data_IF_616189365682
#
_entry.id   IF_616189365682
#
_cell.length_a   1.000
_cell.length_b   1.000
_cell.length_c   1.000
_cell.angle_alpha   90.00
_cell.angle_beta   90.00
_cell.angle_gamma   90.00
#
_symmetry.space_group_name_H-M   'P 1'
#
loop_
_entity.id
_entity.type
_entity.pdbx_description
1 polymer ?
#
# COMPACT_ATOMS: atom_id res chain seq x y z
N UNK A 1 5.83 -9.38 12.18
CA UNK A 1 6.74 -8.52 11.33
C UNK A 1 7.19 -6.87 11.64
N UNK A 2 5.62 -6.70 12.19
CA UNK A 2 5.60 -4.89 12.71
C UNK A 2 6.46 -4.62 13.61
N UNK A 3 7.29 -3.36 13.93
CA UNK A 3 7.58 -2.91 15.57
C UNK A 3 7.37 -2.06 15.48
N UNK A 4 7.48 -1.19 16.82
CA UNK A 4 7.11 -0.12 17.44
C UNK A 4 8.04 0.56 16.75
N UNK A 5 7.89 1.73 15.48
CA UNK A 5 8.89 2.93 15.42
C UNK A 5 8.21 3.77 14.62
N UNK A 6 8.86 4.80 14.59
CA UNK A 6 8.07 6.52 13.79
C UNK A 6 8.98 6.43 12.43
N UNK A 7 7.87 7.01 11.88
CA UNK A 7 8.42 7.59 10.11
C UNK A 7 9.45 8.07 9.91
N UNK A 8 10.49 7.41 8.85
CA UNK A 8 11.91 8.11 8.74
C UNK A 8 11.78 9.77 8.89
N UNK A 9 10.89 10.38 8.06
CA UNK A 9 11.12 12.04 7.96
C UNK A 9 9.92 12.74 8.95
N UNK A 10 9.49 12.23 10.18
CA UNK A 10 9.73 12.72 11.41
C UNK A 10 10.71 13.26 12.55
N UNK A 11 10.70 14.34 12.77
CA UNK A 11 11.11 14.93 13.56
C UNK A 11 11.57 14.09 14.95
N UNK A 12 10.92 13.25 15.51
CA UNK A 12 11.58 12.24 16.52
C UNK A 12 12.41 10.88 15.87
N UNK A 13 12.52 11.14 14.71
CA UNK A 13 13.55 10.05 14.17
C UNK A 13 15.21 10.14 13.80
N UNK A 14 15.30 10.98 14.10
CA UNK A 14 16.99 11.86 14.31
C UNK A 14 17.49 11.01 12.85
N UNK A 15 16.64 11.59 11.95
CA UNK A 15 17.50 11.30 10.50
C UNK A 15 18.03 12.39 10.05
N UNK A 16 19.28 12.34 8.85
CA UNK A 16 19.50 14.27 8.58
C UNK A 16 20.15 13.70 7.21
N UNK A 17 20.19 12.80 6.56
CA UNK A 17 20.82 12.51 5.47
C UNK A 17 20.20 12.52 4.12
N UNK A 18 20.38 14.04 3.52
CA UNK A 18 18.73 14.68 2.80
C UNK A 18 19.64 14.40 1.26
N UNK A 19 20.73 14.47 0.91
CA UNK A 19 21.67 14.20 -0.13
C UNK A 19 21.37 13.80 -1.70
N UNK A 20 20.69 12.15 -1.37
CA UNK A 20 20.05 11.94 -2.25
C UNK A 20 18.76 12.75 -3.33
N UNK A 21 18.13 13.49 -1.84
CA UNK A 21 17.36 14.02 -3.01
C UNK A 21 17.18 14.61 -4.26
N UNK A 22 18.29 15.32 -4.36
CA UNK A 22 18.60 15.57 -5.83
C UNK A 22 19.41 14.65 -6.77
N UNK A 23 19.68 13.60 -6.42
CA UNK A 23 20.18 12.65 -7.57
C UNK A 23 18.87 11.79 -8.13
N UNK A 24 18.12 11.70 -6.52
CA UNK A 24 16.51 11.29 -7.48
C UNK A 24 16.01 12.16 -8.08
N UNK A 25 15.82 13.45 -7.77
CA UNK A 25 15.57 14.18 -9.30
C UNK A 25 15.55 13.82 -10.25
N UNK A 26 17.40 13.82 -10.61
CA UNK A 26 17.69 13.59 -11.63
C UNK A 26 17.24 12.04 -12.45
N UNK A 27 17.43 11.06 -11.51
CA UNK A 27 16.79 9.89 -12.01
C UNK A 27 15.45 9.43 -12.39
N UNK A 28 14.42 10.66 -11.55
CA UNK A 28 13.27 10.23 -11.98
C UNK A 28 12.78 11.26 -13.46
N UNK A 29 13.80 12.41 -13.80
CA UNK A 29 13.71 12.84 -14.76
C UNK A 29 13.80 12.09 -16.13
N UNK A 30 14.49 10.95 -15.78
CA UNK A 30 14.82 10.14 -16.88
C UNK A 30 13.91 9.20 -17.01
N UNK A 31 13.50 8.24 -15.59
CA UNK A 31 12.13 7.44 -15.82
C UNK A 31 11.10 8.09 -15.97
N UNK A 32 10.59 9.31 -16.08
CA UNK A 32 9.66 9.77 -16.24
C UNK A 32 9.75 9.97 -18.05
N UNK A 33 10.74 9.64 -18.74
CA UNK A 33 10.67 9.15 -20.00
C UNK A 33 10.29 7.73 -20.20
N UNK A 34 9.35 7.01 -19.65
CA UNK A 34 8.68 5.75 -20.14
C UNK A 34 9.32 4.83 -20.67
N UNK A 35 10.76 4.57 -20.66
CA UNK A 35 11.62 3.81 -21.69
C UNK A 35 11.75 2.54 -21.19
N UNK A 36 11.82 2.84 -19.10
CA UNK A 36 12.25 1.67 -18.58
C UNK A 36 11.48 0.86 -18.25
N UNK A 37 9.99 1.51 -18.19
CA UNK A 37 8.72 0.51 -18.10
C UNK A 37 7.78 -0.39 -18.69
N UNK A 38 8.24 0.42 -20.47
CA UNK A 38 8.29 -0.39 -21.13
C UNK A 38 9.14 -1.60 -21.74
N UNK A 39 10.18 -1.32 -21.90
CA UNK A 39 11.38 -2.03 -21.71
C UNK A 39 10.78 -2.98 -20.83
N UNK A 40 10.68 -3.12 -19.54
CA UNK A 40 10.12 -4.26 -18.73
C UNK A 40 8.80 -5.43 -18.96
N UNK A 41 7.97 -4.73 -19.43
CA UNK A 41 6.89 -4.93 -20.31
C UNK A 41 6.66 -5.97 -21.03
N UNK A 42 7.87 -5.53 -22.31
CA UNK A 42 7.97 -6.01 -23.42
C UNK A 42 9.39 -6.91 -23.67
N UNK A 43 10.26 -6.96 -22.39
CA UNK A 43 11.35 -7.79 -22.38
C UNK A 43 11.00 -9.44 -21.51
N UNK A 44 10.16 -8.65 -20.20
CA UNK A 44 9.90 -10.03 -19.42
C UNK A 44 8.32 -10.28 -19.44
N UNK A 45 7.19 -9.88 -20.34
CA UNK A 45 5.91 -10.06 -20.42
C UNK A 45 5.09 -10.19 -18.93
N UNK A 46 4.01 -10.41 -19.07
CA UNK A 46 3.40 -10.83 -17.36
C UNK A 46 3.82 -11.94 -17.09
N UNK A 47 4.65 -11.77 -15.88
CA UNK A 47 5.38 -13.36 -15.56
C UNK A 47 4.27 -14.50 -14.72
N UNK A 48 3.32 -13.70 -14.97
CA UNK A 48 2.01 -14.98 -14.15
C UNK A 48 1.10 -15.17 -15.22
N UNK A 49 1.31 -17.08 -14.85
CA UNK A 49 0.34 -17.65 -15.82
C UNK A 49 -1.24 -17.44 -15.92
N UNK A 50 -1.60 -17.27 -15.81
CA UNK A 50 -3.12 -17.43 -15.72
C UNK A 50 -3.92 -18.39 -15.92
N UNK A 51 -3.65 -19.18 -16.74
CA UNK A 51 -3.99 -20.48 -16.83
C UNK A 51 -4.07 -21.35 -15.77
N UNK A 52 -2.69 -21.61 -15.35
CA UNK A 52 -2.19 -22.60 -14.38
C UNK A 52 -2.82 -22.00 -13.04
N UNK A 53 -3.33 -21.03 -13.11
CA UNK A 53 -4.14 -20.37 -11.69
C UNK A 53 -5.52 -21.24 -11.82
N UNK A 54 -5.81 -21.18 -13.39
CA UNK A 54 -7.38 -21.73 -13.13
C UNK A 54 -7.19 -22.62 -13.45
N UNK A 55 -6.32 -23.64 -13.72
CA UNK A 55 -6.65 -25.09 -13.73
C UNK A 55 -5.94 -25.81 -12.43
N UNK A 56 -5.77 -24.95 -11.63
CA UNK A 56 -5.55 -25.49 -10.08
C UNK A 56 -6.78 -25.56 -9.41
N UNK A 57 -7.51 -24.54 -9.87
CA UNK A 57 -8.79 -23.90 -9.63
C UNK A 57 -9.88 -24.78 -10.10
N UNK A 58 -10.09 -25.42 -11.44
CA UNK A 58 -10.72 -26.58 -12.04
C UNK A 58 -10.99 -27.80 -11.27
N UNK A 59 -9.71 -28.58 -10.66
CA UNK A 59 -9.72 -29.56 -10.44
C UNK A 59 -10.40 -30.27 -9.28
N UNK A 60 -11.06 -29.49 -8.32
CA UNK A 60 -11.49 -29.57 -6.78
C UNK A 60 -11.96 -28.50 -6.60
N UNK A 61 -13.79 -28.36 -7.54
CA UNK A 61 -14.12 -27.07 -6.95
C UNK A 61 -15.41 -27.87 -5.89
N UNK A 62 -15.64 -29.14 -5.27
CA UNK A 62 -16.34 -29.25 -4.19
C UNK A 62 -15.94 -29.97 -2.91
N UNK A 63 -14.73 -29.45 -2.72
CA UNK A 63 -13.79 -30.21 -1.28
C UNK A 63 -14.09 -28.75 -0.48
N UNK A 64 -14.31 -27.59 -0.98
CA UNK A 64 -14.21 -26.27 -0.17
C UNK A 64 -15.06 -25.16 -0.57
N UNK A 65 -16.37 -25.37 0.09
CA UNK A 65 -17.32 -24.30 -0.04
C UNK A 65 -16.93 -22.74 -0.08
N UNK A 66 -16.58 -23.13 0.91
CA UNK A 66 -15.56 -21.71 1.70
C UNK A 66 -14.72 -21.29 0.87
N UNK A 67 -14.19 -22.01 0.21
CA UNK A 67 -13.07 -21.10 -0.39
C UNK A 67 -13.32 -20.47 -1.54
N UNK A 68 -14.85 -21.13 -2.47
CA UNK A 68 -15.01 -20.71 -3.56
C UNK A 68 -16.04 -19.24 -3.09
N UNK A 69 -16.51 -18.98 -1.98
CA UNK A 69 -16.94 -18.20 -1.37
C UNK A 69 -16.38 -16.76 -1.36
N UNK A 70 -14.76 -17.10 -0.91
CA UNK A 70 -13.58 -16.28 -0.66
C UNK A 70 -13.27 -15.54 -2.63
N UNK A 71 -13.57 -15.98 -3.09
CA UNK A 71 -12.92 -15.94 -4.70
C UNK A 71 -13.96 -14.98 -5.16
N UNK A 72 -15.00 -15.70 -5.29
CA UNK A 72 -16.47 -14.58 -5.91
C UNK A 72 -16.50 -13.39 -5.17
N UNK A 73 -15.99 -13.65 -3.58
CA UNK A 73 -16.01 -12.28 -3.01
C UNK A 73 -14.82 -11.26 -3.67
N UNK A 74 -13.88 -11.83 -3.31
CA UNK A 74 -12.80 -11.13 -4.22
C UNK A 74 -12.41 -10.27 -5.18
N UNK A 75 -13.06 -11.73 -6.50
CA UNK A 75 -14.07 -11.14 -7.66
C UNK A 75 -14.36 -9.87 -7.72
N UNK A 76 -15.51 -9.97 -7.24
CA UNK A 76 -16.48 -9.03 -6.96
C UNK A 76 -15.88 -7.43 -6.78
N UNK A 77 -15.29 -7.67 -5.41
CA UNK A 77 -14.81 -6.33 -5.13
C UNK A 77 -13.67 -5.83 -6.13
N UNK A 78 -13.04 -6.41 -7.41
CA UNK A 78 -12.33 -5.64 -8.01
C UNK A 78 -13.32 -5.07 -9.43
N UNK A 79 -14.14 -6.16 -9.72
CA UNK A 79 -14.94 -5.79 -10.79
C UNK A 79 -16.13 -5.40 -10.39
N UNK A 80 -16.79 -4.79 -9.63
CA UNK A 80 -17.82 -3.78 -9.36
C UNK A 80 -17.46 -2.28 -9.37
N UNK A 81 -16.39 -1.62 -8.84
CA UNK A 81 -16.05 -0.22 -9.03
C UNK A 81 -15.86 -0.46 -10.04
N UNK A 82 -15.07 -1.23 -10.93
CA UNK A 82 -14.70 -0.94 -12.31
C UNK A 82 -15.79 -0.93 -13.23
N UNK A 83 -16.63 -1.98 -13.29
CA UNK A 83 -17.93 -1.65 -13.84
C UNK A 83 -18.85 -0.23 -13.76
N UNK A 84 -19.14 -0.14 -12.06
CA UNK A 84 -19.92 1.10 -12.09
C UNK A 84 -18.69 2.90 -12.67
N UNK A 85 -17.56 2.23 -12.66
CA UNK A 85 -17.02 3.59 -13.10
C UNK A 85 -17.37 3.57 -14.12
N UNK A 86 -17.01 2.69 -15.05
CA UNK A 86 -17.24 2.55 -16.86
C UNK A 86 -18.87 2.82 -16.86
N UNK A 87 -19.43 2.24 -16.22
CA UNK A 87 -21.40 2.52 -16.94
C UNK A 87 -21.58 3.56 -16.43
N UNK A 88 -21.49 4.26 -15.42
CA UNK A 88 -21.71 5.24 -14.38
C UNK A 88 -21.09 6.88 -15.20
N UNK A 89 -21.46 7.61 -16.10
CA UNK A 89 -21.55 8.83 -16.68
C UNK A 89 -21.27 10.01 -15.48
N UNK A 90 -21.78 10.15 -14.44
CA UNK A 90 -21.70 11.08 -13.61
C UNK A 90 -20.48 10.84 -12.57
N UNK A 91 -19.98 9.91 -12.78
CA UNK A 91 -18.77 10.24 -11.87
C UNK A 91 -17.92 10.93 -12.51
N UNK A 92 -16.67 11.74 -11.33
CA UNK A 92 -15.62 12.52 -11.56
C UNK A 92 -14.49 11.33 -11.92
N UNK A 93 -13.26 12.08 -12.51
CA UNK A 93 -12.12 11.77 -12.56
C UNK A 93 -11.62 11.11 -11.22
N UNK A 94 -11.14 12.29 -10.67
CA UNK A 94 -11.35 12.19 -8.75
C UNK A 94 -11.70 11.19 -8.16
N UNK A 95 -13.18 10.90 -8.16
CA UNK A 95 -13.94 10.36 -7.32
C UNK A 95 -14.26 8.72 -7.83
N UNK A 96 -13.86 8.63 -8.94
CA UNK A 96 -13.35 7.12 -9.76
C UNK A 96 -12.17 6.74 -9.21
N UNK A 97 -10.91 7.62 -9.75
CA UNK A 97 -9.89 7.31 -8.81
C UNK A 97 -9.69 6.85 -7.05
N UNK A 98 -9.98 7.79 -6.70
CA UNK A 98 -10.66 7.34 -5.00
C UNK A 98 -11.08 6.22 -4.81
N UNK A 99 -12.47 5.37 -5.39
CA UNK A 99 -12.86 4.74 -5.22
C UNK A 99 -12.43 3.41 -5.62
N UNK A 100 -11.58 3.16 -7.05
CA UNK A 100 -10.47 2.28 -7.40
C UNK A 100 -9.31 1.39 -6.58
N UNK A 101 -9.08 2.55 -5.69
CA UNK A 101 -7.96 2.74 -4.45
C UNK A 101 -8.52 2.31 -3.07
N UNK A 102 -9.50 2.60 -3.17
CA UNK A 102 -10.26 2.17 -1.70
C UNK A 102 -10.85 0.49 -2.35
N UNK A 103 -11.49 0.36 -3.11
CA UNK A 103 -11.87 -1.37 -3.42
C UNK A 103 -10.45 -1.75 -3.70
N UNK A 104 -9.50 -1.53 -4.09
CA UNK A 104 -7.99 -2.21 -4.37
C UNK A 104 -7.29 -2.15 -3.05
N UNK A 105 -7.28 -1.52 -2.21
CA UNK A 105 -6.77 -1.84 -0.82
C UNK A 105 -7.58 -2.52 0.38
N UNK A 106 -8.96 -2.59 -0.38
CA UNK A 106 -9.49 -3.79 0.58
C UNK A 106 -9.44 -4.97 0.17
N UNK A 107 -9.46 -5.35 -1.44
CA UNK A 107 -9.24 -6.47 -2.00
C UNK A 107 -7.60 -7.03 -1.19
N UNK A 108 -6.60 -6.52 -1.36
CA UNK A 108 -5.21 -6.68 -0.94
C UNK A 108 -5.48 -7.49 0.96
N UNK A 109 -6.20 -6.19 1.54
CA UNK A 109 -6.38 -6.58 3.10
C UNK A 109 -7.45 -7.86 3.28
N UNK A 110 -8.10 -7.88 2.56
CA UNK A 110 -8.79 -9.60 2.99
C UNK A 110 -8.18 -10.72 2.21
N UNK A 111 -7.24 -10.42 1.35
CA UNK A 111 -6.48 -11.57 0.78
C UNK A 111 -5.33 -12.01 2.03
N UNK A 112 -4.94 -11.08 2.29
CA UNK A 112 -3.86 -11.13 3.65
C UNK A 112 -4.21 -12.04 4.71
N UNK A 113 -6.21 -11.51 5.07
CA UNK A 113 -6.32 -12.04 6.14
C UNK A 113 -7.12 -12.84 6.24
N UNK A 114 -7.66 -13.43 4.75
CA UNK A 114 -7.61 -14.54 4.64
C UNK A 114 -6.43 -15.55 4.30
N UNK A 115 -5.25 -15.61 3.99
CA UNK A 115 -3.86 -16.57 4.19
C UNK A 115 -3.55 -16.33 5.31
N UNK A 116 -3.40 -15.56 6.05
CA UNK A 116 -3.07 -15.69 7.69
C UNK A 116 -4.05 -16.19 8.46
N UNK A 117 -5.72 -16.24 8.74
CA UNK A 117 -6.42 -17.00 9.17
C UNK A 117 -6.03 -18.14 8.54
N UNK A 118 -5.76 -18.64 7.45
CA UNK A 118 -5.88 -19.92 6.97
C UNK A 118 -4.65 -20.62 7.70
N UNK A 119 -3.22 -20.17 7.74
CA UNK A 119 -2.37 -20.86 8.22
C UNK A 119 -2.23 -20.86 9.42
N UNK A 120 -2.80 -19.73 10.49
CA UNK A 120 -3.63 -20.08 11.79
C UNK A 120 -3.96 -21.13 12.16
N UNK A 121 -5.13 -21.72 11.17
CA UNK A 121 -5.58 -22.84 11.20
C UNK A 121 -5.27 -23.89 11.03
N UNK A 122 -4.28 -24.03 10.09
CA UNK A 122 -3.50 -25.20 9.58
C UNK A 122 -2.68 -25.39 11.11
N UNK A 123 -1.62 -24.73 11.29
CA UNK A 123 -0.49 -24.62 12.73
C UNK A 123 -1.66 -25.32 13.35
N UNK A 124 -3.20 -24.87 13.72
CA UNK A 124 -3.43 -24.93 15.19
C UNK A 124 -4.13 -26.57 14.80
N UNK A 125 -4.35 -27.28 13.54
CA UNK A 125 -4.86 -28.36 13.04
C UNK A 125 -3.55 -29.29 13.52
N UNK A 126 -2.03 -29.28 13.17
CA UNK A 126 -0.92 -30.05 13.02
C UNK A 126 -0.41 -30.11 14.88
N UNK A 127 -0.37 -29.06 15.78
CA UNK A 127 -0.36 -29.22 17.30
C UNK A 127 -1.58 -30.21 17.41
N UNK A 128 -2.61 -30.05 17.49
CA UNK A 128 -3.65 -31.16 18.00
C UNK A 128 -3.56 -32.38 17.56
N UNK A 129 -2.86 -32.65 15.83
CA UNK A 129 -2.32 -33.96 15.47
C UNK A 129 -0.92 -34.25 16.31
N UNK A 130 -0.10 -33.43 16.64
CA UNK A 130 1.39 -33.96 17.01
C UNK A 130 0.68 -33.90 19.12
N UNK A 131 -0.19 -33.37 19.48
CA UNK A 131 -0.86 -33.78 21.03
C UNK A 131 -1.31 -35.23 21.07
N UNK A 132 -2.10 -35.53 20.27
CA UNK A 132 -3.12 -36.34 19.83
C UNK A 132 -1.80 -37.58 19.61
N UNK A 133 -0.97 -37.31 18.77
CA UNK A 133 0.13 -38.74 19.07
C UNK A 133 1.25 -39.02 20.15
N UNK A 134 1.16 -37.81 20.76
CA UNK A 134 2.07 -37.88 21.98
C UNK A 134 0.92 -38.01 23.35
N UNK A 135 1.16 -39.42 23.55
CA UNK A 135 0.54 -39.56 25.02
C UNK A 135 1.56 -39.64 26.21
N UNK A 136 2.60 -38.80 26.03
CA UNK A 136 3.81 -40.10 27.00
C UNK A 136 4.46 -37.86 27.42
N UNK A 137 4.00 -36.85 26.57
CA UNK A 137 5.06 -35.47 26.98
C UNK A 137 4.13 -34.93 28.48
N UNK A 138 4.96 -34.52 29.10
CA UNK A 138 4.25 -33.63 30.14
C UNK A 138 3.65 -32.77 29.92
N UNK A 139 2.59 -32.07 30.34
CA UNK A 139 2.11 -30.31 30.48
C UNK A 139 3.13 -29.65 30.42
N UNK A 140 3.51 -28.49 29.27
CA UNK A 140 4.67 -28.12 29.90
C UNK A 140 3.56 -26.67 31.20
N UNK A 141 3.87 -26.98 32.04
CA UNK A 141 3.51 -25.33 33.31
C UNK A 141 4.38 -24.29 32.03
N UNK A 142 3.12 -23.47 32.15
CA UNK A 142 3.58 -22.31 31.81
C UNK A 142 3.35 -21.52 32.78
N UNK A 143 4.83 -20.85 33.26
CA UNK A 143 5.50 -20.00 34.31
C UNK A 143 4.79 -18.08 33.92
N UNK A 144 3.64 -18.14 35.02
CA UNK A 144 3.44 -16.98 35.74
C UNK A 144 4.17 -16.01 35.43
N UNK A 145 4.76 -15.36 34.54
CA UNK A 145 4.95 -13.58 34.17
C UNK A 145 3.76 -13.27 33.39
N UNK A 146 3.31 -11.99 33.81
CA UNK A 146 2.24 -11.44 33.17
C UNK A 146 2.34 -11.21 31.59
N UNK A 147 2.04 -12.29 31.05
CA UNK A 147 2.26 -12.67 29.70
C UNK A 147 0.50 -11.67 29.37
N UNK A 148 1.24 -10.80 28.65
CA UNK A 148 0.41 -9.38 27.37
C UNK A 148 -0.45 -10.38 26.94
N UNK A 149 -2.01 -10.42 26.88
CA UNK A 149 -2.51 -11.40 26.30
C UNK A 149 -2.55 -11.77 25.08
N UNK A 150 -1.90 -12.24 24.49
CA UNK A 150 -1.19 -12.32 22.97
C UNK A 150 -3.04 -13.20 22.36
N UNK A 151 -3.68 -12.57 21.95
CA UNK A 151 -4.30 -13.24 21.08
C UNK A 151 -4.13 -14.27 20.13
N UNK A 152 -4.81 -15.33 20.44
CA UNK A 152 -4.39 -16.73 19.62
C UNK A 152 -5.87 -16.88 19.16
N UNK A 153 -5.35 -17.47 17.78
CA UNK A 153 -6.67 -18.52 16.85
C UNK A 153 -7.55 -19.41 18.14
N UNK A 154 -8.63 -18.84 17.69
CA UNK A 154 -9.69 -18.23 17.07
C UNK A 154 -10.19 -17.30 17.83
N UNK A 155 -9.75 -16.63 18.59
CA UNK A 155 -10.27 -15.26 19.36
C UNK A 155 -9.36 -14.20 18.70
N UNK A 156 -9.32 -13.68 17.52
CA UNK A 156 -9.03 -12.95 17.09
C UNK A 156 -9.90 -12.98 15.65
N UNK A 157 -11.13 -13.58 15.65
CA UNK A 157 -12.60 -13.62 14.73
C UNK A 157 -12.98 -12.79 15.89
N UNK A 158 -13.30 -11.26 15.36
CA UNK A 158 -14.24 -10.39 16.29
C UNK A 158 -14.11 -9.51 15.43
N UNK A 159 -15.66 -9.27 14.79
CA UNK A 159 -16.40 -7.69 14.37
C UNK A 159 -14.65 -6.62 14.50
N UNK A 160 -13.88 -6.30 15.89
CA UNK A 160 -14.02 -5.36 16.37
C UNK A 160 -12.53 -5.29 15.61
N UNK A 161 -11.58 -6.34 15.67
CA UNK A 161 -10.26 -6.73 15.61
C UNK A 161 -10.57 -7.06 13.46
N UNK A 162 -11.41 -7.37 13.23
CA UNK A 162 -11.36 -6.93 11.48
C UNK A 162 -12.15 -5.76 11.06
N UNK A 163 -12.28 -4.75 11.90
CA UNK A 163 -12.78 -3.49 11.10
C UNK A 163 -11.48 -2.53 11.81
N UNK A 164 -10.67 -3.04 12.91
CA UNK A 164 -9.49 -2.46 13.02
C UNK A 164 -8.25 -2.49 11.91
N UNK A 165 -8.10 -4.15 11.64
CA UNK A 165 -7.65 -4.05 10.57
C UNK A 165 -8.13 -3.72 8.83
N UNK A 166 -9.18 -3.04 8.71
CA UNK A 166 -9.61 -2.64 7.56
C UNK A 166 -9.27 -0.87 7.46
N UNK A 167 -9.43 -0.88 8.80
CA UNK A 167 -8.57 1.04 8.73
C UNK A 167 -7.30 1.09 9.12
N UNK A 168 -6.05 -0.02 9.70
CA UNK A 168 -5.42 0.40 9.62
C UNK A 168 -4.25 0.49 8.54
N UNK A 169 -3.08 1.31 8.91
CA UNK A 169 -2.31 2.10 7.76
C UNK A 169 -1.37 0.81 7.73
N UNK A 170 -1.77 -0.62 7.14
CA UNK A 170 -1.23 -1.44 6.95
C UNK A 170 -2.02 -2.50 5.86
N UNK A 171 -1.13 -3.49 4.97
CA UNK A 171 -2.00 -4.36 3.90
C UNK A 171 -1.62 -5.56 4.73
N UNK A 172 -0.48 -5.79 4.89
CA UNK A 172 -0.62 -7.13 6.05
C UNK A 172 -1.19 -7.72 7.26
N UNK A 173 -2.30 -8.37 7.36
CA UNK A 173 -2.49 -9.09 8.34
C UNK A 173 -1.74 -9.54 9.59
N UNK A 174 -2.33 -9.54 11.00
CA UNK A 174 -1.43 -10.39 11.52
C UNK A 174 -2.05 -10.16 12.94
N UNK A 175 -2.21 -10.96 13.43
CA UNK A 175 -2.78 -11.03 14.92
C UNK A 175 -2.87 -10.46 15.96
N UNK A 176 -1.77 -9.70 16.09
CA UNK A 176 -1.29 -8.93 17.21
C UNK A 176 -0.35 -7.69 16.92
N UNK A 177 -1.04 -6.61 16.23
CA UNK A 177 -0.48 -5.25 16.27
C UNK A 177 0.65 -4.81 16.82
N UNK A 178 1.26 -4.32 17.06
CA UNK A 178 2.05 -2.95 18.11
C UNK A 178 0.74 -2.07 18.25
N UNK A 179 0.94 -1.64 18.89
CA UNK A 179 -0.38 -0.50 19.72
C UNK A 179 0.95 0.58 20.35
N UNK A 180 0.50 2.20 19.96
CA UNK A 180 0.99 3.35 20.84
C UNK A 180 0.26 3.43 22.22
N UNK A 181 0.54 3.64 22.70
CA UNK A 181 0.25 3.59 23.83
C UNK A 181 -1.04 4.76 24.40
N UNK A 182 -1.14 5.82 23.69
CA UNK A 182 -1.74 6.97 23.63
C UNK A 182 -1.63 7.81 22.35
N UNK A 183 -2.67 8.32 22.22
CA UNK A 183 -3.12 9.47 20.83
C UNK A 183 -2.26 10.76 21.06
N UNK A 184 -0.82 10.99 20.59
CA UNK A 184 -0.13 12.13 20.88
C UNK A 184 -1.21 13.21 19.84
N UNK A 185 -2.37 13.77 20.31
CA UNK A 185 -2.79 15.47 19.97
C UNK A 185 -2.14 16.04 19.51
N UNK A 186 -1.25 16.56 19.67
CA UNK A 186 -0.19 18.07 19.38
C UNK A 186 0.30 17.25 18.27
N UNK A 187 0.84 16.35 17.53
CA UNK A 187 1.36 15.41 16.97
C UNK A 187 0.45 15.21 15.95
N UNK A 188 -0.77 14.62 16.10
CA UNK A 188 -2.28 14.92 15.26
C UNK A 188 -2.50 16.12 14.71
N UNK A 189 -2.61 17.04 15.10
CA UNK A 189 -2.56 18.72 14.85
C UNK A 189 -2.04 18.54 14.15
N UNK A 190 -0.43 18.77 14.67
CA UNK A 190 0.25 18.96 13.65
C UNK A 190 0.20 18.41 12.08
N UNK A 191 0.09 17.12 11.98
CA UNK A 191 0.28 16.52 10.44
C UNK A 191 -1.25 16.59 9.95
N UNK A 192 -2.36 16.94 10.55
CA UNK A 192 -3.36 17.65 10.15
C UNK A 192 -3.31 18.96 9.33
N UNK A 193 -2.95 20.19 9.87
CA UNK A 193 -2.52 21.44 9.74
C UNK A 193 -1.32 20.58 8.10
N UNK A 194 -0.43 20.34 8.55
CA UNK A 194 0.61 19.93 7.61
C UNK A 194 -0.61 19.31 5.54
N UNK A 195 -1.51 18.24 6.37
CA UNK A 195 -2.35 17.62 5.29
C UNK A 195 -2.86 18.85 4.63
N UNK A 196 -3.42 19.73 5.05
CA UNK A 196 -4.64 21.27 4.38
C UNK A 196 -3.20 21.90 3.68
N UNK A 197 -2.34 22.60 4.13
CA UNK A 197 -1.16 23.19 3.50
C UNK A 197 -0.83 22.41 2.09
N UNK A 198 -0.21 21.07 2.25
CA UNK A 198 0.15 20.51 1.24
C UNK A 198 -0.93 19.47 0.08
N UNK A 199 -2.18 20.01 0.77
CA UNK A 199 -3.18 20.18 -0.36
C UNK A 199 -3.39 21.54 -1.05
N UNK A 200 -3.62 22.51 -0.63
CA UNK A 200 -3.42 23.64 -0.91
C UNK A 200 -2.41 24.13 -2.20
N UNK A 201 -0.67 23.58 -1.50
CA UNK A 201 0.34 23.68 -2.40
C UNK A 201 0.13 22.86 -4.07
N UNK A 202 -0.43 21.31 -3.51
CA UNK A 202 -0.81 21.10 -4.73
C UNK A 202 -2.07 21.65 -5.77
N UNK A 203 -2.61 21.86 -4.93
CA UNK A 203 -4.24 22.77 -6.40
C UNK A 203 -3.26 24.01 -6.63
N UNK A 204 -2.67 24.73 -6.15
CA UNK A 204 -1.62 25.74 -6.59
C UNK A 204 -0.25 25.39 -7.68
N UNK A 205 -0.06 24.64 -7.61
CA UNK A 205 1.04 24.08 -8.17
C UNK A 205 -0.09 23.78 -9.85
N UNK A 206 -0.99 23.16 -9.70
CA UNK A 206 -1.43 22.29 -10.81
C UNK A 206 -1.94 23.67 -11.65
N UNK A 207 -2.74 24.39 -10.75
CA UNK A 207 -3.75 25.67 -11.23
C UNK A 207 -2.22 26.27 -12.29
N UNK A 208 -1.62 26.91 -11.63
CA UNK A 208 -0.18 28.09 -11.98
C UNK A 208 0.48 27.34 -12.95
N UNK A 209 1.02 26.49 -12.84
CA UNK A 209 1.96 25.46 -13.50
C UNK A 209 1.62 24.45 -14.61
N UNK A 210 0.59 22.96 -14.06
CA UNK A 210 0.22 22.55 -15.01
C UNK A 210 -0.74 22.87 -15.94
N UNK A 211 -1.43 23.58 -15.31
CA UNK A 211 -3.01 24.49 -16.49
C UNK A 211 -2.45 24.77 -17.42
N UNK A 212 -1.71 25.79 -17.04
CA UNK A 212 -1.27 26.70 -18.06
C UNK A 212 0.05 26.15 -19.83
N UNK A 213 0.73 24.83 -19.12
CA UNK A 213 1.77 24.36 -19.66
C UNK A 213 0.81 23.45 -20.57
N UNK A 214 -0.31 22.84 -20.19
CA UNK A 214 -0.96 22.09 -21.02
C UNK A 214 -2.12 22.75 -21.86
N UNK A 215 -2.71 24.10 -21.36
CA UNK A 215 -3.38 24.39 -22.05
C UNK A 215 -2.51 25.45 -23.50
N UNK A 216 -1.37 25.27 -23.10
CA UNK A 216 -0.63 25.90 -24.28
C UNK A 216 -0.23 24.75 -25.02
N UNK A 217 0.23 23.61 -24.38
CA UNK A 217 0.40 22.15 -25.06
C UNK A 217 -0.39 21.27 -26.07
N UNK A 218 -1.60 21.46 -25.86
CA UNK A 218 -2.57 21.16 -26.82
C UNK A 218 -2.91 21.95 -28.23
N UNK A 219 -2.57 23.14 -28.30
CA UNK A 219 -2.42 23.72 -29.75
C UNK A 219 -1.42 22.96 -30.80
N UNK A 220 -0.19 22.05 -30.81
CA UNK A 220 0.31 21.94 -31.41
C UNK A 220 0.10 20.74 -31.38
N UNK A 221 -0.63 19.37 -30.65
CA UNK A 221 -0.64 18.14 -30.68
C UNK A 221 -1.52 17.98 -31.91
N UNK A 222 -2.46 19.04 -32.91
CA UNK A 222 -3.10 18.56 -33.77
C UNK A 222 -1.99 18.57 -35.41
N UNK A 223 -1.11 19.76 -34.85
CA UNK A 223 0.34 19.97 -35.82
C UNK A 223 1.38 18.75 -35.91
N UNK A 224 1.42 17.79 -35.52
CA UNK A 224 2.27 16.68 -35.70
C UNK A 224 3.85 16.95 -35.28
N UNK A 225 4.22 18.15 -34.52
CA UNK A 225 5.45 18.67 -34.77
C UNK A 225 6.36 17.74 -33.51
N UNK A 226 6.96 16.79 -33.63
CA UNK A 226 7.32 15.67 -32.47
C UNK A 226 8.81 16.82 -31.64
N UNK A 227 9.33 17.73 -32.49
CA UNK A 227 10.33 18.27 -31.75
C UNK A 227 9.89 19.17 -30.31
N UNK A 228 8.71 19.85 -30.79
CA UNK A 228 8.02 21.19 -30.33
C UNK A 228 6.85 20.11 -29.03
N UNK A 229 7.12 18.46 -29.30
CA UNK A 229 6.38 18.12 -28.31
C UNK A 229 7.23 17.41 -27.45
N UNK A 230 8.58 17.34 -27.51
CA UNK A 230 9.06 16.50 -26.56
C UNK A 230 9.68 18.18 -25.74
N UNK A 231 10.08 19.23 -26.74
CA UNK A 231 10.55 20.35 -25.69
C UNK A 231 9.68 20.61 -24.54
N UNK A 232 8.17 20.18 -24.81
CA UNK A 232 6.66 20.75 -24.21
C UNK A 232 6.81 19.65 -22.89
N UNK A 233 6.86 18.39 -23.28
CA UNK A 233 7.25 17.30 -22.22
C UNK A 233 8.21 18.06 -21.69
N UNK A 234 9.34 18.30 -21.42
CA UNK A 234 10.54 18.82 -21.04
C UNK A 234 9.90 19.59 -19.47
N UNK A 235 9.30 20.12 -20.00
CA UNK A 235 8.88 21.58 -19.02
C UNK A 235 7.65 20.89 -18.74
N UNK A 236 6.95 20.25 -18.94
CA UNK A 236 5.81 19.62 -17.92
C UNK A 236 6.44 18.37 -16.80
N UNK A 237 7.88 17.90 -17.14
CA UNK A 237 8.94 16.73 -15.91
C UNK A 237 8.74 17.60 -14.82
N UNK A 238 9.69 18.67 -14.50
CA UNK A 238 9.68 19.47 -12.98
C UNK A 238 8.44 19.86 -12.36
N UNK A 239 7.45 20.03 -13.12
CA UNK A 239 6.33 20.66 -11.89
C UNK A 239 5.79 19.43 -11.84
N UNK A 240 5.71 17.93 -12.61
CA UNK A 240 5.30 17.04 -12.61
C UNK A 240 5.75 16.16 -11.42
N UNK A 241 7.20 16.20 -11.22
CA UNK A 241 8.08 15.75 -9.95
C UNK A 241 7.39 16.07 -8.86
N UNK A 242 7.49 17.59 -8.90
CA UNK A 242 7.36 18.54 -7.70
C UNK A 242 6.12 18.17 -7.20
N UNK A 243 4.83 18.27 -8.15
CA UNK A 243 3.63 17.37 -7.43
C UNK A 243 3.68 15.96 -6.79
N UNK A 244 4.34 15.22 -7.71
CA UNK A 244 4.34 13.40 -7.41
C UNK A 244 5.06 13.66 -5.72
N UNK A 245 6.37 14.50 -5.46
CA UNK A 245 6.79 14.65 -4.62
C UNK A 245 6.27 14.71 -2.72
N UNK A 246 5.58 15.87 -3.35
CA UNK A 246 4.51 16.56 -2.56
C UNK A 246 3.26 15.69 -2.24
N UNK A 247 2.85 15.00 -3.16
CA UNK A 247 1.82 14.08 -2.89
C UNK A 247 2.36 13.03 -2.16
N UNK A 248 3.29 12.34 -2.51
CA UNK A 248 4.23 11.00 -1.36
C UNK A 248 4.29 11.40 0.08
N UNK A 249 4.73 12.22 0.33
CA UNK A 249 4.94 13.24 1.38
C UNK A 249 3.70 13.75 1.88
N UNK A 250 2.59 14.11 1.44
CA UNK A 250 1.24 14.24 2.10
C UNK A 250 0.56 12.96 2.16
N UNK A 251 0.55 11.89 1.32
CA UNK A 251 -0.34 10.68 1.59
C UNK A 251 0.73 9.64 2.50
N UNK A 252 2.15 9.20 2.05
CA UNK A 252 2.80 8.23 2.88
C UNK A 252 2.90 8.46 4.04
N UNK A 253 3.47 9.89 4.24
CA UNK A 253 3.63 10.76 5.30
C UNK A 253 2.95 11.48 6.53
N UNK A 254 2.32 12.24 5.62
CA UNK A 254 0.89 13.04 6.33
C UNK A 254 0.04 11.98 6.81
N UNK A 255 -0.74 11.53 5.99
CA UNK A 255 -2.04 11.19 6.00
C UNK A 255 -2.25 9.54 6.68
N UNK A 256 -0.58 9.14 6.31
CA UNK A 256 -0.96 7.65 6.99
C UNK A 256 -0.19 7.38 8.41
N UNK A 257 -0.03 9.10 8.98
CA UNK A 257 0.82 8.80 10.12
C UNK A 257 -0.34 9.56 10.97
N UNK A 258 -1.34 10.19 10.22
CA UNK A 258 -2.66 10.55 11.03
C UNK A 258 -3.57 9.10 11.26
N UNK A 259 -3.70 8.07 9.99
CA UNK A 259 -4.56 7.33 10.21
C UNK A 259 -3.81 6.23 11.11
N UNK A 260 -2.88 6.15 11.58
CA UNK A 260 -1.81 5.71 12.44
C UNK A 260 -2.01 6.05 13.71
N UNK A 261 -1.98 7.40 13.86
CA UNK A 261 -1.95 7.85 15.34
C UNK A 261 -3.88 7.93 16.10
N UNK A 262 -4.64 8.25 14.69
CA UNK A 262 -5.85 7.54 15.05
C UNK A 262 -6.33 6.18 15.47
N UNK A 263 -5.86 5.01 14.84
CA UNK A 263 -5.46 4.04 14.92
C UNK A 263 -5.00 3.32 16.26
N UNK A 264 -3.99 3.74 16.56
CA UNK A 264 -3.15 4.01 17.72
C UNK A 264 -2.41 2.85 17.49
N UNK A 265 -1.92 2.70 16.03
CA UNK A 265 -1.08 2.05 15.45
C UNK A 265 0.49 2.38 15.36
N UNK A 266 1.02 1.39 15.96
CA UNK A 266 2.66 1.53 16.43
C UNK A 266 3.31 1.38 15.11
N UNK A 267 3.21 0.49 14.41
CA UNK A 267 4.63 0.52 13.39
C UNK A 267 4.05 1.46 12.40
N UNK A 268 4.89 2.22 11.98
CA UNK A 268 5.10 3.59 11.14
C UNK A 268 5.95 4.05 9.82
N UNK A 269 6.62 2.78 9.96
CA UNK A 269 7.52 2.37 8.77
C UNK A 269 6.87 2.24 7.63
N UNK A 270 5.99 2.99 7.11
CA UNK A 270 5.40 2.93 5.73
C UNK A 270 6.49 2.84 4.57
N UNK A 271 7.38 3.82 4.67
CA UNK A 271 8.55 4.07 3.63
C UNK A 271 9.69 3.85 4.25
N UNK A 272 10.99 3.67 3.38
CA UNK A 272 12.27 3.80 4.22
C UNK A 272 12.87 5.04 2.99
N UNK A 273 14.51 4.83 3.12
CA UNK A 273 15.09 6.27 2.36
C UNK A 273 15.27 5.75 0.71
N UNK A 274 14.20 5.91 0.33
CA UNK A 274 13.92 5.70 -1.32
C UNK A 274 14.51 6.87 -2.12
N UNK A 275 14.83 7.70 -1.57
CA UNK A 275 15.40 9.31 -2.19
C UNK A 275 17.16 8.65 -1.74
N UNK A 276 17.55 7.61 -1.45
CA UNK A 276 19.19 7.65 -0.94
C UNK A 276 19.68 6.34 -2.47
N UNK A 277 18.18 5.76 -3.31
CA UNK A 277 18.56 4.60 -3.91
C UNK A 277 19.80 4.83 -4.64
N UNK A 278 20.43 3.84 -4.97
CA UNK A 278 21.51 4.00 -6.05
C UNK A 278 21.17 3.14 -7.35
N UNK A 279 20.37 1.87 -6.90
CA UNK A 279 19.90 1.44 -8.02
C UNK A 279 18.01 1.37 -7.79
N UNK A 280 17.22 1.41 -9.44
CA UNK A 280 16.01 1.17 -9.04
C UNK A 280 15.40 -0.12 -8.74
N UNK A 281 15.81 -0.79 -8.50
CA UNK A 281 15.41 -2.54 -7.22
C UNK A 281 15.07 -1.38 -6.16
N UNK A 282 16.46 -1.03 -5.49
CA UNK A 282 16.25 -0.15 -3.79
C UNK A 282 15.00 0.48 -3.65
N UNK A 283 14.65 1.55 -5.38
CA UNK A 283 13.81 2.43 -4.47
C UNK A 283 12.46 1.81 -5.01
N UNK A 284 12.10 0.81 -5.73
CA UNK A 284 11.00 0.08 -5.59
C UNK A 284 10.47 -0.55 -4.67
N UNK A 285 11.24 -1.14 -3.92
CA UNK A 285 11.15 -2.01 -2.20
C UNK A 285 11.04 -1.13 -1.27
N UNK A 286 11.74 0.47 -1.69
CA UNK A 286 11.77 1.09 -0.28
C UNK A 286 10.83 2.45 -0.29
N UNK A 287 9.66 2.31 -1.50
CA UNK A 287 9.22 3.84 -1.25
C UNK A 287 7.85 3.35 -0.98
N UNK A 288 7.38 2.65 -1.08
CA UNK A 288 5.51 2.20 -0.39
C UNK A 288 5.98 0.66 0.48
N UNK A 289 6.67 0.89 1.35
CA UNK A 289 6.75 -0.56 2.23
C UNK A 289 5.52 -1.18 2.74
N UNK A 290 4.00 -1.05 2.64
CA UNK A 290 2.77 -1.91 3.05
C UNK A 290 2.61 -2.66 1.86
N UNK A 291 2.75 -2.33 0.39
CA UNK A 291 2.46 -2.72 -0.49
C UNK A 291 3.93 -3.65 -1.04
N UNK A 292 5.00 -3.43 -0.77
CA UNK A 292 5.98 -4.31 -0.83
C UNK A 292 6.14 -5.80 -0.06
N UNK A 293 6.26 -5.38 1.04
CA UNK A 293 5.65 -5.98 2.16
C UNK A 293 4.75 -7.09 1.82
N UNK A 294 3.84 -6.72 0.91
CA UNK A 294 2.16 -7.74 1.10
C UNK A 294 2.70 -8.13 -0.42
N UNK A 295 3.66 -7.99 -1.23
CA UNK A 295 4.37 -8.86 -2.84
C UNK A 295 5.24 -9.27 -1.81
N UNK A 296 5.92 -9.57 -1.35
CA UNK A 296 7.10 -10.40 -0.40
C UNK A 296 6.43 -11.79 0.03
N UNK A 297 5.27 -11.40 1.01
CA UNK A 297 4.27 -12.55 1.64
C UNK A 297 3.63 -13.00 0.71
#
# INVERSE_FOLDING_TARGET
>A
CHKLQESLLSSASGYSNYRGILNWCVVMLILSNARLFLENLIKYGILVDPIQVISLFLKDPYSWPALCLIIVNLIAILSFPVVVVLTVTSITPVGAVMALMSYTIQFLKLYSYKDVNKWSREVRRAKVKTLSRSLSAPGLKENGDAVQAVVMYPGNLTYKDMYYFLFAPTLCYELNFPRSPRIRKRFLLRRMFEMLFLIQLQVGLIQQWIVPAIQNSMKPFKDMNHSRMIERLLKLAVPNHMIWLIFFYWFFHSSMNVLAELMMFGDREFYRDWWNSETVTYFWKNWNIPVHKWCSR
#
